data_IF_309971778160
#
_entry.id   IF_309971778160
#
_cell.length_a   1.000
_cell.length_b   1.000
_cell.length_c   1.000
_cell.angle_alpha   90.00
_cell.angle_beta   90.00
_cell.angle_gamma   90.00
#
_symmetry.space_group_name_H-M   'P 1'
#
loop_
_entity.id
_entity.type
_entity.pdbx_description
1 polymer ?
#
# COMPACT_ATOMS: atom_id res chain seq x y z
N UNK A 1 -22.16 -49.32 -15.15
CA UNK A 1 -22.18 -48.56 -15.87
C UNK A 1 -22.88 -47.38 -14.86
N UNK A 2 -22.03 -46.28 -14.62
CA UNK A 2 -22.16 -45.40 -13.58
C UNK A 2 -23.22 -43.68 -14.47
N UNK A 3 -24.27 -44.07 -13.88
CA UNK A 3 -24.96 -43.08 -14.61
C UNK A 3 -24.40 -41.55 -14.23
N UNK A 4 -23.48 -41.07 -14.67
CA UNK A 4 -22.94 -39.10 -14.20
C UNK A 4 -24.03 -38.45 -14.46
N UNK A 5 -25.18 -38.57 -14.20
CA UNK A 5 -25.65 -37.11 -14.28
C UNK A 5 -24.91 -35.74 -14.34
N UNK A 6 -24.74 -35.45 -15.64
CA UNK A 6 -23.75 -34.21 -15.70
C UNK A 6 -24.72 -32.72 -14.91
N UNK A 7 -24.16 -32.67 -13.74
CA UNK A 7 -24.88 -31.13 -13.10
C UNK A 7 -24.30 -30.21 -13.88
N UNK A 8 -25.81 -29.88 -14.20
CA UNK A 8 -26.15 -28.04 -14.25
C UNK A 8 -25.62 -27.08 -13.86
N UNK A 9 -24.33 -27.14 -12.91
CA UNK A 9 -24.51 -25.94 -11.46
C UNK A 9 -24.29 -24.44 -12.39
N UNK A 10 -25.41 -23.56 -12.67
CA UNK A 10 -25.53 -22.54 -12.18
C UNK A 10 -24.67 -21.67 -11.56
N UNK A 11 -23.75 -20.45 -12.28
CA UNK A 11 -23.09 -19.47 -11.26
C UNK A 11 -24.37 -18.74 -10.96
N UNK A 12 -24.32 -17.36 -9.88
CA UNK A 12 -24.30 -16.33 -9.47
C UNK A 12 -25.10 -15.58 -10.38
N UNK A 13 -24.69 -15.69 -11.61
CA UNK A 13 -25.39 -14.69 -12.55
C UNK A 13 -26.81 -15.11 -13.02
N UNK A 14 -26.87 -16.34 -13.29
CA UNK A 14 -27.84 -17.22 -13.91
C UNK A 14 -28.76 -18.45 -12.75
N UNK A 15 -28.24 -18.35 -11.81
CA UNK A 15 -29.03 -19.05 -10.60
C UNK A 15 -30.33 -18.17 -10.28
N UNK A 16 -30.14 -16.67 -10.23
CA UNK A 16 -31.21 -15.82 -9.52
C UNK A 16 -32.09 -15.48 -10.66
N UNK A 17 -32.30 -16.15 -12.00
CA UNK A 17 -33.04 -16.19 -13.16
C UNK A 17 -33.94 -16.66 -13.07
N UNK A 18 -34.07 -17.50 -12.84
CA UNK A 18 -35.47 -18.72 -12.58
C UNK A 18 -36.80 -18.23 -11.93
N UNK A 19 -37.94 -18.62 -12.12
CA UNK A 19 -39.05 -17.59 -11.95
C UNK A 19 -39.40 -17.54 -10.39
N UNK A 20 -38.91 -18.52 -9.66
CA UNK A 20 -38.81 -18.88 -8.25
C UNK A 20 -37.69 -18.03 -7.70
N UNK A 21 -37.04 -17.39 -7.78
CA UNK A 21 -35.61 -16.12 -7.40
C UNK A 21 -36.51 -14.95 -8.15
N UNK A 22 -36.99 -14.68 -9.22
CA UNK A 22 -37.86 -13.51 -9.63
C UNK A 22 -38.92 -13.61 -8.59
N UNK A 23 -40.09 -14.54 -8.29
CA UNK A 23 -40.92 -14.36 -7.88
C UNK A 23 -40.48 -14.06 -6.49
N UNK A 24 -39.55 -14.48 -5.73
CA UNK A 24 -38.76 -13.78 -4.35
C UNK A 24 -38.59 -12.65 -4.62
N UNK A 25 -37.74 -12.21 -5.66
CA UNK A 25 -36.96 -10.67 -5.11
C UNK A 25 -38.16 -9.69 -5.33
N UNK A 26 -38.98 -9.70 -6.18
CA UNK A 26 -40.64 -9.19 -6.53
C UNK A 26 -41.31 -8.75 -4.81
N UNK A 27 -41.58 -10.30 -4.11
CA UNK A 27 -42.00 -10.22 -3.04
C UNK A 27 -41.10 -9.27 -2.15
N UNK A 28 -39.97 -9.49 -2.23
CA UNK A 28 -39.05 -8.67 -0.72
C UNK A 28 -39.50 -7.21 -1.33
N UNK A 29 -39.33 -6.69 -2.75
CA UNK A 29 -39.54 -5.32 -3.06
C UNK A 29 -40.88 -5.05 -2.41
N UNK A 30 -41.95 -5.72 -3.04
CA UNK A 30 -43.13 -5.35 -2.81
C UNK A 30 -43.64 -4.91 -1.42
N UNK A 31 -42.73 -5.95 -0.60
CA UNK A 31 -43.77 -6.31 0.79
C UNK A 31 -42.68 -5.67 2.07
N UNK A 32 -41.19 -5.63 1.99
CA UNK A 32 -40.14 -5.29 3.16
C UNK A 32 -39.40 -3.72 2.21
N UNK A 33 -39.17 -3.32 0.89
CA UNK A 33 -38.21 -2.76 0.45
C UNK A 33 -38.77 -0.66 0.11
N UNK A 34 -40.03 -1.00 0.67
CA UNK A 34 -40.26 0.47 0.70
C UNK A 34 -40.18 1.47 -0.91
N UNK A 35 -40.69 0.55 -1.79
CA UNK A 35 -40.01 1.12 -2.94
C UNK A 35 -40.42 1.95 -3.66
N UNK A 36 -39.62 3.44 -4.22
CA UNK A 36 -39.97 4.35 -4.53
C UNK A 36 -41.10 4.01 -5.96
N UNK A 37 -41.09 2.68 -6.82
CA UNK A 37 -41.44 2.21 -8.09
C UNK A 37 -40.72 2.24 -9.14
N UNK A 38 -40.85 1.86 -10.39
CA UNK A 38 -40.12 1.79 -11.64
C UNK A 38 -40.20 3.12 -12.09
N UNK A 39 -41.22 4.01 -12.11
CA UNK A 39 -41.48 5.16 -13.11
C UNK A 39 -40.93 6.29 -12.68
N UNK A 40 -40.41 6.43 -10.95
CA UNK A 40 -39.40 7.54 -10.39
C UNK A 40 -38.34 6.99 -10.39
N UNK A 41 -37.59 5.85 -10.50
CA UNK A 41 -36.41 5.26 -10.93
C UNK A 41 -35.74 5.74 -12.31
N UNK A 42 -36.83 5.67 -13.39
CA UNK A 42 -36.76 5.99 -14.71
C UNK A 42 -36.49 7.33 -14.39
N UNK A 43 -37.56 8.31 -14.37
CA UNK A 43 -37.62 9.87 -14.03
C UNK A 43 -36.17 10.31 -13.86
N UNK A 44 -35.59 9.86 -12.46
CA UNK A 44 -34.42 10.20 -12.00
C UNK A 44 -33.07 9.69 -12.49
N UNK A 45 -33.53 8.42 -13.17
CA UNK A 45 -32.23 8.30 -13.90
C UNK A 45 -32.03 8.94 -15.25
N UNK A 46 -33.22 9.12 -15.87
CA UNK A 46 -32.86 10.07 -17.04
C UNK A 46 -32.35 11.54 -16.59
N UNK A 47 -32.98 12.26 -15.53
CA UNK A 47 -32.75 13.43 -15.25
C UNK A 47 -31.13 13.56 -14.70
N UNK A 48 -30.23 12.07 -14.59
CA UNK A 48 -29.26 12.23 -13.99
C UNK A 48 -28.09 12.34 -15.18
N UNK A 49 -28.85 12.32 -16.70
CA UNK A 49 -27.89 12.68 -17.72
C UNK A 49 -28.14 13.97 -18.50
N UNK A 50 -29.00 14.89 -17.41
CA UNK A 50 -29.33 16.07 -18.13
C UNK A 50 -28.36 17.24 -18.00
N UNK A 51 -27.91 17.87 -18.47
CA UNK A 51 -27.10 18.89 -18.37
C UNK A 51 -27.49 19.84 -17.06
N UNK A 52 -28.87 20.17 -16.56
CA UNK A 52 -29.53 20.42 -15.46
C UNK A 52 -28.41 19.86 -14.32
N UNK A 53 -28.58 18.55 -14.12
CA UNK A 53 -27.99 17.80 -13.34
C UNK A 53 -26.52 17.73 -13.36
N UNK A 54 -25.69 18.15 -14.62
CA UNK A 54 -24.37 18.50 -14.74
C UNK A 54 -23.79 19.37 -13.83
N UNK A 55 -24.76 20.35 -13.67
CA UNK A 55 -24.12 21.46 -13.21
C UNK A 55 -24.44 21.57 -11.55
N UNK A 56 -25.16 20.99 -11.25
CA UNK A 56 -25.42 20.61 -10.01
C UNK A 56 -24.05 19.68 -9.52
N UNK A 57 -24.05 18.66 -10.02
CA UNK A 57 -22.86 18.15 -9.75
C UNK A 57 -21.31 18.83 -10.14
N UNK A 58 -21.33 19.42 -10.35
CA UNK A 58 -19.85 20.25 -10.74
C UNK A 58 -20.24 21.41 -9.43
N UNK A 59 -20.89 21.88 -9.25
CA UNK A 59 -21.35 22.19 -8.06
C UNK A 59 -20.54 22.35 -6.47
N UNK A 60 -20.54 20.83 -6.78
CA UNK A 60 -19.70 20.03 -5.28
C UNK A 60 -18.74 20.74 -5.00
N UNK A 61 -18.73 20.76 -3.07
CA UNK A 61 -17.79 21.47 -2.65
C UNK A 61 -16.93 20.33 -1.62
N UNK A 62 -17.97 19.51 -1.01
CA UNK A 62 -17.30 18.69 0.49
C UNK A 62 -17.62 17.56 -0.52
N UNK A 63 -18.88 16.74 -1.57
CA UNK A 63 -19.08 15.34 -1.30
C UNK A 63 -18.32 14.90 -2.50
N UNK A 64 -17.34 13.81 -2.56
CA UNK A 64 -16.80 12.92 -3.22
C UNK A 64 -17.41 11.75 -4.05
N UNK A 65 -17.63 11.14 -5.08
CA UNK A 65 -18.32 10.29 -5.39
C UNK A 65 -17.41 9.73 -6.62
N UNK A 66 -17.24 7.90 -6.44
CA UNK A 66 -16.32 7.55 -7.07
C UNK A 66 -14.72 8.20 -7.51
N UNK A 67 -14.32 8.45 -6.55
CA UNK A 67 -12.47 9.05 -6.84
C UNK A 67 -11.79 7.89 -7.33
N UNK A 68 -11.42 8.86 -8.54
CA UNK A 68 -10.02 8.59 -9.71
C UNK A 68 -8.28 8.77 -8.78
N UNK A 69 -8.52 8.39 -7.30
CA UNK A 69 -7.07 8.45 -7.01
C UNK A 69 -7.37 7.61 -5.46
N UNK A 70 -6.31 7.10 -5.09
CA UNK A 70 -5.79 6.32 -4.05
C UNK A 70 -4.94 7.40 -2.75
N UNK A 71 -4.69 6.79 -1.62
CA UNK A 71 -4.01 7.50 -0.52
C UNK A 71 -2.45 7.05 -0.53
N UNK A 72 -1.69 8.41 0.14
CA UNK A 72 -0.38 7.77 -0.71
C UNK A 72 0.58 6.67 0.06
N UNK A 73 0.00 6.36 1.14
CA UNK A 73 0.48 4.72 1.50
C UNK A 73 0.66 3.53 0.54
N UNK A 74 -0.42 3.38 -0.10
CA UNK A 74 -0.29 2.41 -1.37
C UNK A 74 0.84 3.05 -2.15
N UNK A 75 1.42 3.80 -2.52
CA UNK A 75 2.40 4.22 -3.79
C UNK A 75 3.94 3.68 -2.53
N UNK A 76 3.46 4.24 -1.30
CA UNK A 76 4.91 4.17 -0.96
C UNK A 76 5.45 2.70 -0.56
N UNK A 77 4.50 1.81 -0.70
CA UNK A 77 4.69 0.69 -0.09
C UNK A 77 5.02 -0.10 -1.27
N UNK A 78 4.44 0.28 -2.80
CA UNK A 78 4.65 0.05 -3.97
C UNK A 78 6.05 -0.03 -4.31
N UNK A 79 6.70 1.34 -4.09
CA UNK A 79 7.66 2.09 -4.06
C UNK A 79 9.27 0.95 -3.62
N UNK A 80 8.68 0.63 -2.10
CA UNK A 80 9.15 -0.05 -1.51
C UNK A 80 9.55 -1.23 -2.11
N UNK A 81 8.34 -1.88 -2.44
CA UNK A 81 8.55 -3.69 -3.09
C UNK A 81 9.39 -3.69 -4.74
N UNK A 82 9.94 -2.35 -4.98
CA UNK A 82 11.01 -2.15 -6.40
C UNK A 82 12.43 -3.02 -5.63
N UNK A 83 12.85 -2.61 -4.27
CA UNK A 83 14.03 -2.58 -3.74
C UNK A 83 14.20 -4.35 -3.42
N UNK A 84 15.75 -4.36 -3.92
CA UNK A 84 16.21 -6.07 -3.37
C UNK A 84 15.91 -6.41 -1.92
N UNK A 85 14.98 -7.49 -2.07
CA UNK A 85 14.46 -7.96 -0.28
C UNK A 85 14.19 -6.97 0.97
N UNK A 86 13.43 -6.43 0.12
CA UNK A 86 12.87 -5.06 1.17
C UNK A 86 11.67 -5.75 1.24
N UNK A 87 11.18 -5.35 2.76
CA UNK A 87 10.01 -5.25 3.52
C UNK A 87 9.00 -4.25 3.25
N UNK A 88 8.30 -4.06 2.56
CA UNK A 88 6.84 -2.42 2.95
C UNK A 88 6.76 -3.09 4.03
N UNK A 89 6.91 -1.70 4.83
CA UNK A 89 6.30 -1.97 6.66
C UNK A 89 5.66 -0.18 6.95
N UNK A 90 4.35 -0.68 7.59
CA UNK A 90 3.47 0.44 7.32
C UNK A 90 3.36 0.74 9.16
N UNK A 91 3.82 1.93 9.40
CA UNK A 91 3.61 2.51 10.71
C UNK A 91 2.05 3.13 10.66
N UNK A 92 1.33 2.07 11.79
CA UNK A 92 0.05 2.60 11.77
C UNK A 92 -1.23 1.51 12.48
N UNK A 93 -2.57 2.14 11.41
CA UNK A 93 -3.49 0.89 11.41
C UNK A 93 -3.27 -0.03 10.66
N UNK A 94 -3.29 -1.53 10.99
CA UNK A 94 -3.46 -2.66 10.22
C UNK A 94 -4.93 -2.65 9.16
N UNK A 95 -5.51 -1.98 9.49
CA UNK A 95 -6.89 -2.29 8.14
C UNK A 95 -6.10 -1.84 7.31
N UNK A 96 -5.00 -0.87 7.14
CA UNK A 96 -4.63 -0.36 6.13
C UNK A 96 -3.92 -1.05 4.80
N UNK A 97 -2.73 -1.87 5.54
CA UNK A 97 -2.14 -2.58 5.16
C UNK A 97 -3.20 -3.92 4.34
N UNK A 98 -4.04 -4.34 4.86
CA UNK A 98 -4.53 -5.20 4.33
C UNK A 98 -5.50 -4.94 3.23
N UNK A 99 -5.96 -3.97 2.98
CA UNK A 99 -6.27 -2.87 1.77
C UNK A 99 -5.12 -2.84 1.01
N UNK A 100 -4.04 -2.15 1.07
CA UNK A 100 -3.20 -1.87 -0.11
C UNK A 100 -3.01 -3.67 -0.34
N UNK A 101 -2.56 -4.15 0.40
CA UNK A 101 -2.50 -5.67 -0.37
C UNK A 101 -3.66 -6.33 -0.54
N UNK A 102 -4.77 -6.36 -0.46
CA UNK A 102 -5.88 -6.68 -1.58
C UNK A 102 -6.12 -5.78 -2.64
N UNK A 103 -5.72 -4.67 -2.95
CA UNK A 103 -6.12 -3.81 -4.06
C UNK A 103 -4.83 -4.18 -5.07
N UNK A 104 -3.76 -4.14 -4.69
CA UNK A 104 -2.83 -4.64 -5.64
C UNK A 104 -2.56 -6.33 -5.78
N UNK A 105 -3.23 -7.53 -4.85
CA UNK A 105 -3.14 -8.14 -4.69
C UNK A 105 -4.31 -8.99 -6.26
N UNK A 106 -5.45 -8.20 -6.00
CA UNK A 106 -6.22 -8.13 -7.46
C UNK A 106 -5.64 -7.51 -8.38
N UNK A 107 -5.06 -6.19 -9.10
CA UNK A 107 -4.42 -6.00 -10.00
C UNK A 107 -3.54 -6.76 -10.46
N UNK A 108 -2.52 -7.28 -10.07
CA UNK A 108 -1.42 -7.90 -10.34
C UNK A 108 -1.64 -9.05 -10.72
N UNK A 109 -2.51 -9.66 -10.01
CA UNK A 109 -2.88 -11.86 -9.50
C UNK A 109 -1.81 -12.12 -8.67
N UNK A 110 -0.96 -11.83 -8.08
CA UNK A 110 0.15 -11.79 -7.14
C UNK A 110 0.37 -12.07 -5.86
N UNK A 111 0.90 -12.24 -4.99
CA UNK A 111 1.12 -12.03 -2.89
C UNK A 111 1.86 -10.85 -3.68
N UNK A 112 1.22 -9.69 -1.99
CA UNK A 112 1.73 -9.06 -2.01
C UNK A 112 2.23 -8.75 -0.79
N UNK A 113 3.75 -8.75 -0.37
CA UNK A 113 3.79 -8.94 1.26
C UNK A 113 4.09 -7.71 1.76
N UNK A 114 3.51 -7.15 2.64
CA UNK A 114 3.44 -5.93 3.47
C UNK A 114 3.13 -5.92 4.90
N UNK A 115 4.00 -5.48 5.64
CA UNK A 115 3.70 -5.50 7.08
C UNK A 115 2.81 -4.18 8.05
N UNK A 116 2.31 -4.46 9.09
CA UNK A 116 1.78 -3.12 9.96
C UNK A 116 2.33 -3.34 11.48
N UNK A 117 2.71 -2.03 12.32
CA UNK A 117 2.97 -2.18 13.34
C UNK A 117 1.97 -2.45 14.35
N UNK A 118 0.85 -2.51 13.66
CA UNK A 118 -0.95 -2.44 14.07
C UNK A 118 -1.47 -1.75 15.66
N UNK A 119 -1.24 -0.58 15.34
CA UNK A 119 -0.91 0.48 16.90
C UNK A 119 -3.24 0.24 16.62
N UNK A 120 -3.27 0.11 18.28
CA UNK A 120 -4.31 0.13 18.45
C UNK A 120 -5.32 1.93 19.38
N UNK A 121 -6.14 1.51 19.72
CA UNK A 121 -6.38 2.88 20.43
C UNK A 121 -5.79 3.14 21.53
N UNK A 122 -5.20 2.39 22.30
CA UNK A 122 -3.90 2.59 23.60
C UNK A 122 -2.71 3.66 22.62
N UNK A 123 -2.71 3.69 21.47
CA UNK A 123 -1.38 3.98 21.09
C UNK A 123 -1.84 5.37 20.64
N UNK A 124 -2.74 6.21 20.83
CA UNK A 124 -3.43 7.20 20.80
C UNK A 124 -3.40 8.13 22.11
N UNK A 125 -3.01 7.36 23.01
CA UNK A 125 -2.49 7.68 24.20
C UNK A 125 -1.47 8.22 24.49
N UNK A 126 -0.37 7.01 24.02
CA UNK A 126 1.30 6.97 24.45
C UNK A 126 2.23 6.53 23.30
N UNK A 127 1.69 7.40 21.77
CA UNK A 127 2.12 7.12 20.71
C UNK A 127 2.43 5.66 20.14
N UNK A 128 2.81 5.61 18.96
CA UNK A 128 3.29 4.15 18.54
C UNK A 128 4.64 3.37 18.82
N UNK A 129 5.59 3.97 19.67
CA UNK A 129 6.76 3.88 19.84
C UNK A 129 7.02 2.31 20.44
N UNK A 130 6.73 2.06 20.62
CA UNK A 130 5.96 0.20 21.28
C UNK A 130 5.70 -0.66 20.13
N UNK A 131 4.87 0.12 19.26
CA UNK A 131 4.79 -1.12 18.24
C UNK A 131 5.68 -0.69 17.02
N UNK A 132 6.12 -0.03 17.12
CA UNK A 132 7.66 -0.16 16.25
C UNK A 132 8.23 -0.47 16.69
N UNK A 133 8.78 -0.98 17.89
CA UNK A 133 9.72 -1.35 18.52
C UNK A 133 9.61 -3.15 18.29
N UNK A 134 8.66 -3.44 18.69
CA UNK A 134 7.96 -5.04 18.73
C UNK A 134 8.04 -5.17 16.96
N UNK A 135 7.52 -4.01 16.31
CA UNK A 135 7.17 -4.17 14.90
C UNK A 135 8.09 -5.05 14.02
N UNK A 136 9.62 -4.00 14.19
CA UNK A 136 10.69 -4.22 13.42
C UNK A 136 11.60 -5.40 14.34
N UNK A 137 11.26 -5.55 15.40
CA UNK A 137 12.14 -7.06 15.71
C UNK A 137 11.17 -8.19 15.28
N UNK A 138 9.77 -8.33 15.17
CA UNK A 138 9.11 -9.71 14.81
C UNK A 138 9.57 -9.53 13.08
N UNK A 139 8.97 -8.26 12.52
CA UNK A 139 9.86 -7.97 11.15
C UNK A 139 10.56 -8.83 10.99
N UNK A 140 11.96 -8.86 11.04
CA UNK A 140 13.43 -9.04 10.88
C UNK A 140 13.67 -10.10 11.35
N UNK A 141 12.80 -11.19 12.23
CA UNK A 141 13.26 -12.52 12.74
C UNK A 141 12.03 -13.01 11.79
N UNK A 142 10.63 -13.03 11.63
CA UNK A 142 10.04 -13.63 10.27
C UNK A 142 10.36 -13.65 8.89
N UNK A 143 10.62 -12.47 8.32
CA UNK A 143 10.67 -12.64 7.13
C UNK A 143 12.19 -12.20 6.61
N UNK A 144 13.07 -11.99 7.74
CA UNK A 144 14.73 -11.92 7.21
C UNK A 144 14.90 -11.10 6.00
N UNK A 145 14.21 -9.97 5.85
CA UNK A 145 14.69 -8.29 4.97
C UNK A 145 16.31 -8.50 5.34
N UNK A 146 16.60 -7.84 4.07
CA UNK A 146 18.01 -6.71 4.13
C UNK A 146 17.58 -5.33 4.33
N UNK A 147 16.58 -4.98 3.86
CA UNK A 147 15.97 -3.71 4.39
C UNK A 147 14.10 -3.59 5.14
N UNK A 148 13.90 -2.37 5.52
CA UNK A 148 12.82 -2.70 6.48
C UNK A 148 12.32 -0.94 5.65
N UNK A 149 11.71 -0.44 4.63
CA UNK A 149 11.07 0.58 4.35
C UNK A 149 10.14 0.72 5.08
N UNK A 150 9.67 2.10 5.61
CA UNK A 150 8.85 2.16 6.45
C UNK A 150 8.21 3.79 6.14
N UNK A 151 6.48 3.61 6.15
CA UNK A 151 5.60 4.72 5.75
C UNK A 151 4.95 4.77 6.70
N UNK A 152 3.74 5.58 6.90
CA UNK A 152 2.93 6.28 7.97
C UNK A 152 1.16 5.82 7.24
N UNK A 153 0.66 5.44 8.33
CA UNK A 153 -0.78 5.64 8.14
C UNK A 153 -1.38 6.99 8.49
N UNK A 154 -2.92 7.27 8.03
CA UNK A 154 -3.06 8.51 8.60
C UNK A 154 -3.07 8.70 9.93
N UNK A 155 -3.80 7.53 10.91
CA UNK A 155 -3.50 7.30 12.39
C UNK A 155 -2.16 7.56 13.35
N UNK A 156 -1.04 7.26 12.41
CA UNK A 156 -0.29 7.73 13.42
C UNK A 156 0.40 9.48 13.02
N UNK A 157 -0.13 9.85 11.74
CA UNK A 157 0.36 11.09 11.27
C UNK A 157 -0.59 12.18 11.99
N UNK A 158 -1.94 11.87 12.32
CA UNK A 158 -2.67 12.85 12.73
C UNK A 158 -2.50 12.80 14.84
N UNK A 159 -1.60 11.30 15.17
CA UNK A 159 -0.90 11.69 16.00
C UNK A 159 0.59 12.61 16.56
N UNK A 160 1.06 12.37 15.65
CA UNK A 160 2.34 12.97 15.73
C UNK A 160 3.86 12.21 15.68
N UNK A 161 3.17 10.57 15.79
CA UNK A 161 4.49 10.06 16.00
C UNK A 161 5.76 10.15 14.98
N UNK A 162 6.90 10.85 15.57
CA UNK A 162 8.10 10.12 14.85
C UNK A 162 8.98 9.47 14.86
N UNK A 163 8.78 9.08 13.35
CA UNK A 163 9.41 7.98 12.63
C UNK A 163 10.78 7.44 13.14
N UNK A 164 11.51 9.56 13.17
CA UNK A 164 13.03 9.22 12.69
C UNK A 164 13.05 8.66 14.97
N UNK A 165 12.60 9.16 15.21
CA UNK A 165 12.99 9.36 16.76
C UNK A 165 12.49 7.55 17.25
N UNK A 166 11.65 7.27 16.65
CA UNK A 166 11.22 5.78 17.42
C UNK A 166 12.29 4.93 16.54
N UNK A 167 12.84 5.03 15.13
CA UNK A 167 13.52 4.22 14.61
C UNK A 167 14.87 4.15 15.56
N UNK A 168 15.94 5.38 15.27
CA UNK A 168 16.87 5.65 16.56
C UNK A 168 16.91 5.10 17.55
N UNK A 169 15.74 4.98 18.30
CA UNK A 169 15.59 4.95 19.86
C UNK A 169 15.44 3.48 19.99
N UNK A 170 14.86 2.06 18.79
CA UNK A 170 14.91 1.00 18.47
C UNK A 170 16.42 0.77 18.04
N UNK A 171 17.29 0.79 17.58
CA UNK A 171 18.38 1.17 18.04
C UNK A 171 19.64 1.18 18.92
N UNK A 172 19.30 2.04 19.48
CA UNK A 172 19.83 2.49 20.74
C UNK A 172 19.79 1.27 21.61
N UNK A 173 18.66 0.97 21.96
CA UNK A 173 17.95 -0.17 22.69
C UNK A 173 18.43 -1.33 22.34
N UNK A 174 19.13 -1.43 21.24
CA UNK A 174 20.05 -2.72 20.87
C UNK A 174 18.41 -4.33 20.65
N UNK A 175 17.50 -3.27 19.78
CA UNK A 175 16.49 -3.89 19.37
C UNK A 175 16.60 -4.30 18.13
N UNK A 176 16.94 -3.82 17.52
CA UNK A 176 17.57 -4.26 16.13
C UNK A 176 19.03 -4.09 15.84
N UNK A 177 19.58 -4.67 14.57
CA UNK A 177 21.23 -4.48 14.74
C UNK A 177 21.46 -2.83 14.03
N UNK A 178 22.15 -2.09 14.75
CA UNK A 178 22.56 -0.71 14.57
C UNK A 178 22.68 -0.21 12.67
N UNK A 179 23.54 -1.10 12.60
CA UNK A 179 23.97 -0.65 10.71
C UNK A 179 22.34 -1.33 9.93
N UNK A 180 21.14 -2.06 10.53
CA UNK A 180 20.26 -2.42 9.70
C UNK A 180 19.52 -1.18 9.12
N UNK A 181 19.10 -1.44 7.49
CA UNK A 181 18.89 0.01 6.89
C UNK A 181 17.44 -0.23 7.08
N UNK A 182 16.58 0.99 7.66
CA UNK A 182 15.38 1.47 7.68
C UNK A 182 15.01 2.92 7.09
N UNK A 183 15.31 2.92 5.47
CA UNK A 183 14.52 4.08 5.39
C UNK A 183 12.78 4.45 5.36
N UNK A 184 12.69 5.96 5.97
CA UNK A 184 11.08 5.86 6.56
C UNK A 184 10.65 7.29 5.84
N UNK A 185 9.37 7.19 5.32
CA UNK A 185 8.73 8.32 4.79
C UNK A 185 7.79 8.90 5.44
N UNK A 186 7.31 10.19 5.66
CA UNK A 186 6.03 10.11 6.38
C UNK A 186 4.61 10.43 5.27
N UNK A 187 3.79 9.92 5.30
CA UNK A 187 2.92 9.47 4.19
C UNK A 187 1.48 9.98 4.04
N UNK A 188 0.99 10.47 5.07
CA UNK A 188 0.02 11.45 5.17
C UNK A 188 -1.14 10.89 4.16
N UNK A 189 -2.12 10.39 4.11
CA UNK A 189 -3.34 9.90 3.31
C UNK A 189 -4.42 11.11 2.80
N UNK A 190 -3.91 12.34 3.74
CA UNK A 190 -4.82 13.84 3.36
C UNK A 190 -4.45 14.69 3.21
N UNK A 191 -2.87 14.16 2.16
CA UNK A 191 -2.41 15.25 1.53
C UNK A 191 -2.24 14.94 -0.16
N UNK A 192 -2.02 15.10 -1.35
CA UNK A 192 -2.15 14.60 -2.35
C UNK A 192 -2.67 13.08 -2.46
N UNK A 193 -1.85 12.31 -3.04
CA UNK A 193 -2.49 10.70 -3.45
C UNK A 193 -1.29 9.66 -3.48
N UNK A 194 -1.69 8.68 -3.99
CA UNK A 194 -0.85 7.33 -4.00
C UNK A 194 0.24 8.10 -4.43
N UNK A 195 0.62 8.48 -5.87
CA UNK A 195 2.26 9.23 -6.50
C UNK A 195 2.51 9.71 -5.74
N UNK A 196 2.26 10.94 -4.75
CA UNK A 196 2.88 11.70 -3.36
C UNK A 196 3.32 10.57 -2.88
N UNK A 197 2.76 9.67 -1.81
CA UNK A 197 3.40 8.67 -1.44
C UNK A 197 4.69 7.71 -1.97
N UNK A 198 4.45 7.86 -3.26
CA UNK A 198 5.44 6.71 -3.91
C UNK A 198 6.83 7.67 -4.24
N UNK A 199 6.38 9.18 -4.25
CA UNK A 199 7.64 10.26 -4.69
C UNK A 199 8.53 10.52 -3.05
N UNK A 200 7.19 10.52 -1.96
CA UNK A 200 7.99 10.30 -0.47
C UNK A 200 9.06 9.20 0.05
N UNK A 201 8.34 8.01 -0.75
CA UNK A 201 9.44 7.16 -0.09
C UNK A 201 10.64 6.54 -1.04
N UNK A 202 10.59 7.01 -2.76
CA UNK A 202 11.20 7.43 -3.48
C UNK A 202 12.82 8.17 -2.26
N UNK A 203 12.43 9.31 -2.30
CA UNK A 203 13.31 10.10 -2.07
C UNK A 203 13.49 9.74 -0.96
N UNK A 204 13.13 9.39 0.44
CA UNK A 204 13.33 8.59 1.45
C UNK A 204 14.78 7.73 1.20
N UNK A 205 14.20 6.72 0.44
CA UNK A 205 15.35 5.02 0.05
C UNK A 205 16.55 5.73 -0.39
N UNK A 206 16.39 7.39 -1.68
CA UNK A 206 17.63 7.13 -1.75
C UNK A 206 18.40 7.84 -0.93
N UNK A 207 17.87 8.88 0.18
CA UNK A 207 18.18 9.77 0.83
C UNK A 207 19.40 8.80 1.33
N UNK A 208 18.46 7.58 2.22
CA UNK A 208 19.27 6.81 3.50
C UNK A 208 20.46 6.40 2.42
N UNK A 209 20.47 5.98 1.33
CA UNK A 209 21.58 5.06 0.38
C UNK A 209 22.58 5.99 0.38
N UNK A 210 22.48 7.22 0.06
CA UNK A 210 22.98 8.39 -0.22
C UNK A 210 24.37 8.57 0.70
N UNK A 211 23.37 8.57 2.13
CA UNK A 211 23.99 9.05 3.68
C UNK A 211 24.92 7.71 3.96
N UNK A 212 24.37 6.63 3.61
CA UNK A 212 25.02 5.45 3.57
C UNK A 212 26.27 4.94 3.25
N UNK A 213 26.15 5.55 1.54
CA UNK A 213 27.79 5.63 0.75
C UNK A 213 28.40 6.77 1.54
N UNK A 214 28.12 8.14 1.45
CA UNK A 214 29.12 9.15 1.96
C UNK A 214 29.59 8.37 3.43
N UNK A 215 28.99 7.53 4.86
CA UNK A 215 29.51 7.59 5.66
C UNK A 215 30.78 6.35 5.68
N UNK A 216 30.52 5.37 4.72
CA UNK A 216 31.36 4.36 4.00
C UNK A 216 32.13 4.48 3.09
N UNK A 217 32.48 5.76 2.33
CA UNK A 217 33.32 6.38 1.44
C UNK A 217 32.86 5.77 0.06
N UNK A 218 32.24 5.07 -0.45
CA UNK A 218 31.84 5.35 -1.47
C UNK A 218 31.22 6.06 -2.70
N UNK A 219 31.60 6.03 -3.60
CA UNK A 219 31.27 6.84 -4.67
C UNK A 219 30.23 6.22 -5.60
N UNK A 220 28.98 7.39 -5.34
CA UNK A 220 28.07 6.97 -6.10
C UNK A 220 27.48 7.07 -7.06
N UNK A 221 28.16 7.60 -8.09
CA UNK A 221 27.69 7.91 -9.30
C UNK A 221 28.60 6.75 -10.21
N UNK A 222 27.83 6.00 -10.96
CA UNK A 222 28.57 4.81 -11.95
C UNK A 222 29.00 6.59 -12.97
N UNK A 223 30.41 6.86 -13.27
CA UNK A 223 30.45 8.12 -14.10
C UNK A 223 29.26 7.72 -15.41
N UNK A 224 29.08 8.40 -16.08
CA UNK A 224 28.91 8.21 -17.68
C UNK A 224 29.87 8.95 -18.22
N UNK A 225 30.21 7.84 -19.20
CA UNK A 225 31.25 8.21 -20.49
C UNK A 225 30.15 8.73 -21.87
N UNK A 226 30.25 9.62 -21.89
CA UNK A 226 29.43 10.03 -23.20
C UNK A 226 30.34 9.90 -24.51
N UNK A 227 31.18 9.33 -24.75
CA UNK A 227 32.08 8.76 -25.70
C UNK A 227 31.23 7.59 -26.13
N UNK A 228 32.02 6.74 -25.07
CA UNK A 228 31.47 5.60 -24.95
C UNK A 228 30.13 4.80 -24.85
N UNK A 229 29.26 5.26 -24.79
CA UNK A 229 28.19 5.47 -23.95
C UNK A 229 27.56 4.51 -23.29
N UNK A 230 28.80 4.05 -22.28
CA UNK A 230 28.92 2.67 -21.19
C UNK A 230 28.93 3.83 -19.87
N UNK A 231 28.80 3.07 -18.86
CA UNK A 231 28.91 3.53 -17.34
C UNK A 231 30.23 3.23 -17.00
N UNK A 232 31.26 3.84 -16.28
CA UNK A 232 32.38 3.48 -15.79
C UNK A 232 32.38 2.16 -14.37
N UNK A 233 33.02 1.79 -14.30
CA UNK A 233 33.16 -0.02 -14.01
C UNK A 233 33.33 0.04 -12.42
N UNK A 234 33.27 1.40 -12.16
CA UNK A 234 34.41 1.42 -10.58
C UNK A 234 32.73 1.99 -9.34
N UNK A 235 32.83 1.81 -8.42
CA UNK A 235 32.09 2.32 -7.36
C UNK A 235 31.01 2.33 -6.99
N UNK A 236 29.44 2.91 -8.37
CA UNK A 236 28.57 3.21 -8.06
C UNK A 236 27.44 1.82 -7.35
N UNK A 237 26.28 2.70 -7.52
CA UNK A 237 24.82 1.71 -7.00
C UNK A 237 25.15 0.43 -7.66
N UNK A 238 24.94 0.45 -9.39
CA UNK A 238 24.50 -0.99 -9.84
C UNK A 238 25.91 -2.39 -9.77
N UNK A 239 26.85 -1.42 -9.16
CA UNK A 239 27.70 -2.76 -8.87
C UNK A 239 28.00 -2.92 -7.96
N UNK A 240 27.93 -1.84 -6.99
CA UNK A 240 27.50 -2.66 -5.19
C UNK A 240 26.11 -3.79 -5.50
N UNK A 241 24.95 -3.15 -6.09
CA UNK A 241 23.99 -3.89 -6.21
C UNK A 241 24.28 -5.24 -6.64
N UNK A 242 25.34 -5.37 -7.80
CA UNK A 242 25.56 -6.89 -8.04
C UNK A 242 26.41 -7.74 -7.51
N UNK A 243 27.39 -7.11 -6.60
CA UNK A 243 28.50 -7.54 -5.84
C UNK A 243 27.60 -8.33 -4.49
N UNK A 244 26.45 -7.19 -4.11
CA UNK A 244 25.47 -8.01 -3.04
C UNK A 244 24.40 -8.85 -3.16
N UNK A 245 23.88 -8.71 -4.61
CA UNK A 245 22.64 -9.67 -5.15
C UNK A 245 23.32 -11.38 -5.19
N UNK A 246 24.83 -11.48 -4.95
CA UNK A 246 25.13 -12.91 -5.33
C UNK A 246 25.49 -12.81 -3.66
N UNK A 247 24.04 -13.69 -3.03
CA UNK A 247 24.31 -13.62 -2.10
C UNK A 247 25.75 -14.53 -1.31
N UNK A 248 26.46 -13.64 -0.29
CA UNK A 248 27.93 -13.49 0.67
C UNK A 248 27.91 -15.36 0.84
N UNK A 249 29.01 -15.20 0.69
CA UNK A 249 30.19 -16.02 1.03
C UNK A 249 31.39 -15.86 0.85
N UNK A 250 31.92 -14.93 1.70
CA UNK A 250 33.47 -14.58 2.45
C UNK A 250 33.23 -13.88 3.39
N UNK A 251 33.43 -15.29 4.53
CA UNK A 251 35.03 -15.18 5.32
C UNK A 251 35.32 -13.76 5.94
#
# INVERSE_FOLDING_TARGET
>A
MGIHHELNIKDHLECFRNDEFKQMIKNKREKYEDWVGEDKVKEIAEWTKSWEYRELNFKREAISINPAKACQPLGALLCALGFEKTLPFSHGSQGCVAYFRTHMARHFKEPVPMVSTSMTEDAAVFGGQNNMHEGLQNAIALYRPKMIAVNTTCMAEVIGDDLNSFIANAKEKGLIPEDFPIPFAHTPSFVGSHITGYDNQMVAILRYMTEYFEKYGVDNVDKYDPEEGEFYKEGGLLSWLEVNSKGGQTT
#
